data_IF_033148365592
#
_entry.id   IF_033148365592
#
_cell.length_a   1.000
_cell.length_b   1.000
_cell.length_c   1.000
_cell.angle_alpha   90.00
_cell.angle_beta   90.00
_cell.angle_gamma   90.00
#
_symmetry.space_group_name_H-M   'P 1'
#
loop_
_entity.id
_entity.type
_entity.pdbx_description
1 polymer ?
#
# COMPACT_ATOMS: atom_id res chain seq x y z
N UNK A 1 -8.39 18.92 -20.70
CA UNK A 1 -6.82 18.97 -21.30
C UNK A 1 -6.02 18.35 -20.57
N UNK A 2 -4.95 17.25 -20.90
CA UNK A 2 -4.41 16.72 -19.86
C UNK A 2 -2.42 17.28 -19.81
N UNK A 3 -1.48 17.32 -19.43
CA UNK A 3 -0.12 17.48 -19.40
C UNK A 3 0.28 17.10 -18.49
N UNK A 4 1.39 16.36 -19.05
CA UNK A 4 2.43 15.70 -17.73
C UNK A 4 3.69 16.30 -18.05
N UNK A 5 4.22 16.83 -16.91
CA UNK A 5 5.55 17.19 -16.15
C UNK A 5 6.42 16.59 -15.95
N UNK A 6 7.18 16.50 -16.07
CA UNK A 6 9.28 16.13 -15.45
C UNK A 6 9.72 17.11 -14.83
N UNK A 7 9.78 17.42 -13.59
CA UNK A 7 10.23 17.85 -12.55
C UNK A 7 10.98 17.51 -11.66
N UNK A 8 12.90 17.95 -11.58
CA UNK A 8 13.35 17.86 -10.85
C UNK A 8 12.43 17.72 -9.39
N UNK A 9 13.12 16.79 -8.16
CA UNK A 9 12.42 16.38 -6.79
C UNK A 9 12.93 17.84 -6.05
N UNK A 10 13.98 18.50 -6.10
CA UNK A 10 14.03 19.96 -5.37
C UNK A 10 13.03 21.01 -6.00
N UNK A 11 12.08 21.12 -7.10
CA UNK A 11 11.25 21.82 -7.23
C UNK A 11 9.75 21.05 -7.32
N UNK A 12 9.94 20.06 -7.15
CA UNK A 12 8.49 19.53 -6.97
C UNK A 12 7.68 20.08 -5.95
N UNK A 13 8.28 19.96 -4.78
CA UNK A 13 8.10 20.56 -3.50
C UNK A 13 6.57 21.86 -3.78
N UNK A 14 7.49 22.73 -4.42
CA UNK A 14 7.62 24.19 -4.46
C UNK A 14 6.52 24.21 -5.50
N UNK A 15 6.18 23.49 -6.71
CA UNK A 15 4.86 23.43 -7.63
C UNK A 15 3.98 23.16 -7.03
N UNK A 16 4.45 21.73 -6.10
CA UNK A 16 2.64 21.02 -5.64
C UNK A 16 2.29 21.88 -4.63
N UNK A 17 2.91 23.13 -4.09
CA UNK A 17 2.06 24.65 -3.29
C UNK A 17 1.38 24.84 -3.47
N UNK A 18 1.69 25.28 -4.91
CA UNK A 18 0.85 26.58 -5.78
C UNK A 18 0.02 25.95 -6.35
N UNK A 19 -0.19 24.50 -7.15
CA UNK A 19 -1.29 23.67 -7.32
C UNK A 19 -2.59 23.53 -6.68
N UNK A 20 -1.80 23.59 -5.35
CA UNK A 20 -3.07 23.58 -4.35
C UNK A 20 -3.63 24.25 -4.03
N UNK A 21 -2.84 25.54 -4.41
CA UNK A 21 -3.93 26.70 -4.17
C UNK A 21 -5.23 27.25 -5.65
N UNK A 22 -4.75 26.34 -6.78
CA UNK A 22 -5.83 26.38 -7.72
C UNK A 22 -6.43 25.50 -7.67
N UNK A 23 -7.74 25.94 -7.50
CA UNK A 23 -8.80 25.03 -6.76
C UNK A 23 -9.60 23.96 -8.42
N UNK A 24 -9.30 24.86 -9.68
CA UNK A 24 -9.89 24.57 -10.79
C UNK A 24 -8.81 23.24 -11.26
N UNK A 25 -8.03 22.73 -10.86
CA UNK A 25 -6.57 22.01 -10.97
C UNK A 25 -6.42 20.64 -11.06
N UNK A 26 -6.49 19.63 -11.04
CA UNK A 26 -6.89 18.39 -10.54
C UNK A 26 -5.40 17.77 -10.99
N UNK A 27 -4.60 17.45 -10.16
CA UNK A 27 -3.22 17.15 -10.24
C UNK A 27 -3.02 15.26 -9.31
N UNK A 28 -2.44 14.53 -10.35
CA UNK A 28 -2.04 13.29 -9.88
C UNK A 28 0.00 13.52 -9.50
N UNK A 29 0.22 12.96 -8.72
CA UNK A 29 1.57 12.91 -8.18
C UNK A 29 2.32 11.58 -9.37
N UNK A 30 3.00 11.52 -9.96
CA UNK A 30 3.36 10.28 -10.55
C UNK A 30 4.77 10.17 -10.11
N UNK A 31 4.86 9.47 -9.37
CA UNK A 31 6.24 9.08 -8.97
C UNK A 31 6.68 7.51 -8.90
N UNK A 32 8.01 7.45 -9.63
CA UNK A 32 8.48 6.16 -10.23
C UNK A 32 8.51 4.61 -9.11
N UNK A 33 8.33 5.37 -7.74
CA UNK A 33 7.97 4.85 -6.45
C UNK A 33 6.60 4.39 -6.45
N UNK A 34 6.46 2.84 -7.02
CA UNK A 34 5.56 2.13 -7.10
C UNK A 34 4.40 2.47 -5.63
N UNK A 35 3.26 2.85 -6.38
CA UNK A 35 2.31 3.05 -5.60
C UNK A 35 2.27 1.72 -4.31
N UNK A 36 3.04 1.57 -3.53
CA UNK A 36 2.18 0.40 -2.25
C UNK A 36 0.68 0.77 -1.80
N UNK A 37 0.18 0.44 -2.76
CA UNK A 37 -1.29 0.04 -2.87
C UNK A 37 -1.52 0.15 -1.69
N UNK A 38 -2.07 0.95 -0.72
CA UNK A 38 -1.92 0.65 0.74
C UNK A 38 -3.36 -0.50 0.63
N UNK A 39 -3.30 -1.66 1.43
CA UNK A 39 -4.15 -2.77 1.73
C UNK A 39 -5.43 -2.36 1.69
N UNK A 40 -6.29 -2.20 0.74
CA UNK A 40 -8.09 -1.97 1.44
C UNK A 40 -7.95 -2.21 2.88
N UNK A 41 -9.33 -1.68 3.36
CA UNK A 41 -9.81 -1.88 4.15
C UNK A 41 -10.70 -3.79 4.22
N UNK A 42 -11.07 -4.42 3.54
CA UNK A 42 -11.41 -5.66 2.75
C UNK A 42 -10.04 -6.47 2.97
N UNK A 43 -9.08 -6.04 2.23
CA UNK A 43 -7.92 -7.26 2.03
C UNK A 43 -7.16 -7.40 3.38
N UNK A 44 -7.31 -6.07 4.43
CA UNK A 44 -6.80 -6.59 6.04
C UNK A 44 -7.81 -7.28 6.42
N UNK A 45 -9.13 -7.23 6.41
CA UNK A 45 -9.98 -8.17 7.43
C UNK A 45 -10.30 -9.58 6.50
N UNK A 46 -9.73 -9.46 5.28
CA UNK A 46 -9.55 -11.09 4.78
C UNK A 46 -8.12 -11.66 5.49
N UNK A 47 -7.13 -10.78 5.14
CA UNK A 47 -6.01 -11.36 5.99
C UNK A 47 -6.01 -11.82 6.87
N UNK A 48 -7.13 -11.25 8.15
CA UNK A 48 -6.91 -11.29 9.55
C UNK A 48 -8.21 -12.87 9.23
N UNK A 49 -8.96 -12.78 8.75
CA UNK A 49 -9.94 -14.09 8.61
C UNK A 49 -9.43 -15.54 8.45
N UNK A 50 -8.18 -15.31 7.39
CA UNK A 50 -7.74 -16.59 6.96
C UNK A 50 -6.98 -16.93 8.00
N UNK A 51 -5.89 -15.93 8.56
CA UNK A 51 -4.97 -16.37 10.36
C UNK A 51 -6.29 -16.99 11.18
N UNK A 52 -6.99 -16.43 11.35
CA UNK A 52 -8.49 -17.43 12.01
C UNK A 52 -8.35 -18.96 11.84
N UNK A 53 -8.68 -19.04 10.43
CA UNK A 53 -8.78 -20.22 9.94
C UNK A 53 -7.64 -21.16 9.72
N UNK A 54 -6.41 -20.33 9.93
CA UNK A 54 -5.00 -21.55 9.66
C UNK A 54 -4.86 -21.98 10.97
N UNK A 55 -5.25 -20.84 12.13
CA UNK A 55 -4.98 -21.04 13.67
C UNK A 55 -6.34 -22.44 14.18
N UNK A 56 -7.56 -22.39 13.32
CA UNK A 56 -8.37 -23.32 13.45
C UNK A 56 -7.74 -24.92 13.19
N UNK A 57 -7.41 -24.71 11.95
CA UNK A 57 -7.42 -25.55 11.21
C UNK A 57 -5.29 -26.43 12.01
N UNK A 58 -4.84 -25.43 12.49
CA UNK A 58 -3.91 -26.53 13.00
C UNK A 58 -4.41 -26.87 14.42
N UNK A 59 -5.45 -26.37 14.96
CA UNK A 59 -5.79 -26.76 16.24
C UNK A 59 -6.33 -28.42 15.79
N UNK A 60 -6.92 -28.45 14.75
CA UNK A 60 -7.36 -29.66 14.65
C UNK A 60 -6.39 -30.63 13.66
N UNK A 61 -5.23 -30.29 13.95
CA UNK A 61 -4.26 -31.67 13.99
C UNK A 61 -4.18 -30.71 11.90
N UNK A 62 -4.55 -30.23 10.90
CA UNK A 62 -5.23 -30.35 9.73
C UNK A 62 -4.06 -29.70 9.37
N UNK A 63 -3.44 -28.77 9.57
CA UNK A 63 -2.51 -28.01 9.21
C UNK A 63 -1.30 -27.70 10.27
N UNK A 64 0.34 -27.64 9.49
CA UNK A 64 1.22 -26.73 10.73
C UNK A 64 1.41 -25.67 9.81
N UNK A 65 1.00 -25.07 11.11
CA UNK A 65 2.08 -23.55 11.25
C UNK A 65 3.53 -23.13 11.42
N UNK A 66 3.96 -22.38 10.27
CA UNK A 66 4.93 -21.66 10.87
C UNK A 66 5.31 -20.60 11.85
N UNK A 67 6.80 -20.99 12.80
CA UNK A 67 7.07 -20.00 13.37
C UNK A 67 6.44 -18.88 13.54
N UNK A 68 7.11 -17.74 14.12
CA UNK A 68 6.55 -16.32 14.15
C UNK A 68 8.01 -16.01 13.62
N UNK A 69 8.85 -16.48 13.79
CA UNK A 69 10.72 -16.34 13.34
C UNK A 69 10.44 -16.35 11.79
N UNK A 70 10.08 -17.91 11.69
CA UNK A 70 9.83 -18.09 10.16
C UNK A 70 9.08 -16.71 9.26
N UNK A 71 8.02 -16.82 9.74
CA UNK A 71 6.66 -15.77 9.20
C UNK A 71 7.73 -14.81 9.20
N UNK A 72 9.06 -14.03 9.73
CA UNK A 72 9.59 -12.80 9.50
C UNK A 72 10.34 -12.97 8.71
N UNK A 73 11.05 -14.02 8.52
CA UNK A 73 12.03 -13.89 7.41
C UNK A 73 11.86 -14.27 6.04
N UNK A 74 10.43 -14.36 6.35
CA UNK A 74 9.31 -14.34 4.52
C UNK A 74 8.78 -13.06 4.09
N UNK A 75 9.16 -12.11 4.74
CA UNK A 75 8.43 -10.56 4.58
C UNK A 75 9.77 -9.68 4.19
#
# INVERSE_FOLDING_TARGET
>A
MKIILDIKDNKAQALIEILKDLAYVKFKIITETIEEKEPTKKEILDGIKQGFKEVELHRQGKLKLKSAKELLDEL
#
